data_IF_861209798695
#
_entry.id   IF_861209798695
#
_cell.length_a   1.000
_cell.length_b   1.000
_cell.length_c   1.000
_cell.angle_alpha   90.00
_cell.angle_beta   90.00
_cell.angle_gamma   90.00
#
_symmetry.space_group_name_H-M   'P 1'
#
loop_
_entity.id
_entity.type
_entity.pdbx_description
1 polymer ?
#
# COMPACT_ATOMS: atom_id res chain seq x y z
N UNK A 1 11.66 -3.55 -7.07
CA UNK A 1 11.12 -2.78 -6.03
C UNK A 1 12.10 -2.13 -5.11
N UNK A 2 11.31 -0.46 -4.77
CA UNK A 2 12.11 -0.04 -3.59
C UNK A 2 11.14 0.49 -2.63
N UNK A 3 11.46 0.86 -1.40
CA UNK A 3 10.99 1.71 -0.63
C UNK A 3 11.57 2.67 0.05
N UNK A 4 11.25 3.97 0.03
CA UNK A 4 11.54 5.01 0.22
C UNK A 4 11.18 5.71 1.65
N UNK A 5 12.12 6.17 2.60
CA UNK A 5 11.93 6.33 3.67
C UNK A 5 12.03 7.59 3.84
N UNK A 6 11.63 8.80 4.73
CA UNK A 6 11.27 10.36 4.17
C UNK A 6 11.32 10.58 5.73
N UNK A 7 12.05 10.87 6.32
CA UNK A 7 12.79 11.46 7.57
C UNK A 7 12.89 12.83 7.89
N UNK A 8 12.43 13.62 8.96
CA UNK A 8 12.56 14.60 9.54
C UNK A 8 12.49 15.08 10.92
N UNK A 9 12.94 16.18 11.76
CA UNK A 9 12.27 17.09 13.06
C UNK A 9 10.68 16.66 12.85
N UNK A 10 10.01 16.34 14.09
CA UNK A 10 8.50 16.30 14.16
C UNK A 10 8.40 18.27 13.78
N UNK A 11 7.08 18.68 13.17
CA UNK A 11 6.90 19.77 12.40
C UNK A 11 7.90 20.32 11.33
N UNK A 12 8.86 19.61 11.26
CA UNK A 12 9.66 19.75 9.51
C UNK A 12 9.09 19.63 7.91
N UNK A 13 7.76 19.81 8.04
CA UNK A 13 6.92 19.41 6.85
C UNK A 13 7.33 18.47 6.28
N UNK A 14 7.21 17.26 6.76
CA UNK A 14 7.65 15.57 5.55
C UNK A 14 5.85 15.70 5.10
N UNK A 15 4.92 15.86 5.92
CA UNK A 15 3.51 15.83 5.48
C UNK A 15 3.28 16.12 4.30
N UNK A 16 3.71 18.01 3.98
CA UNK A 16 3.42 18.81 2.89
C UNK A 16 4.65 17.67 2.02
N UNK A 17 5.80 18.17 2.25
CA UNK A 17 6.15 17.53 1.12
C UNK A 17 6.22 16.32 0.62
N UNK A 18 5.89 14.96 0.94
CA UNK A 18 5.14 14.11 0.32
C UNK A 18 3.65 14.04 -0.43
N UNK A 19 3.19 15.25 0.20
CA UNK A 19 1.64 15.27 -0.68
C UNK A 19 2.27 16.73 -1.65
N UNK A 20 3.09 17.51 -2.11
CA UNK A 20 3.45 18.19 -3.29
C UNK A 20 4.29 16.96 -4.05
N UNK A 21 5.65 16.41 -3.75
CA UNK A 21 6.54 15.97 -4.45
C UNK A 21 6.08 14.64 -4.64
N UNK A 22 5.31 13.79 -4.22
CA UNK A 22 5.11 11.71 -4.35
C UNK A 22 3.52 12.14 -4.76
N UNK A 23 2.43 12.29 -3.79
CA UNK A 23 1.33 12.06 -4.53
C UNK A 23 0.67 13.06 -5.20
N UNK A 24 0.90 14.00 -5.23
CA UNK A 24 -0.13 14.84 -6.46
C UNK A 24 0.74 14.58 -7.55
N UNK A 25 1.90 14.16 -8.36
CA UNK A 25 2.64 13.85 -9.35
C UNK A 25 1.86 12.59 -9.69
N UNK A 26 1.67 11.52 -8.45
CA UNK A 26 1.77 10.18 -8.88
C UNK A 26 0.30 10.55 -9.59
N UNK A 27 -0.76 10.92 -8.94
CA UNK A 27 -2.62 11.46 -9.15
C UNK A 27 -2.54 11.81 -10.28
N UNK A 28 -1.84 12.79 -10.85
CA UNK A 28 -1.69 13.31 -11.65
C UNK A 28 -1.20 12.73 -13.08
N UNK A 29 -0.21 11.42 -12.51
CA UNK A 29 0.00 10.51 -13.70
C UNK A 29 -0.89 9.45 -14.10
N UNK A 30 -2.02 9.66 -13.09
CA UNK A 30 -3.29 8.55 -13.15
C UNK A 30 -2.80 7.34 -12.49
N UNK A 31 -1.92 7.22 -11.38
CA UNK A 31 -1.53 5.95 -10.69
C UNK A 31 -2.58 6.12 -9.33
N UNK A 32 -2.32 4.91 -9.18
CA UNK A 32 -3.47 4.88 -8.00
C UNK A 32 -2.69 4.92 -6.86
N UNK A 33 -2.66 6.09 -5.73
CA UNK A 33 -2.23 6.30 -4.17
C UNK A 33 -2.90 5.82 -3.23
N UNK A 34 -2.35 5.11 -2.39
CA UNK A 34 -3.06 5.00 -1.13
C UNK A 34 -2.39 6.05 0.11
N UNK A 35 -3.13 5.98 1.06
CA UNK A 35 -2.70 6.82 2.23
C UNK A 35 -3.10 6.81 3.51
N UNK A 36 -2.20 6.75 4.66
CA UNK A 36 -2.62 7.05 5.61
C UNK A 36 -2.21 7.62 6.71
N UNK A 37 -2.82 7.93 7.36
CA UNK A 37 -2.49 8.92 8.59
C UNK A 37 -2.26 10.27 7.88
N UNK A 38 -2.63 10.48 6.72
CA UNK A 38 -2.89 12.08 6.59
C UNK A 38 -4.15 12.43 6.32
N UNK A 39 -4.40 13.60 7.40
CA UNK A 39 -5.67 13.81 7.46
C UNK A 39 -6.56 15.42 6.55
N UNK A 40 -7.55 15.09 5.82
CA UNK A 40 -8.36 16.74 4.68
C UNK A 40 -7.78 15.91 3.27
N UNK A 41 -6.86 15.29 2.77
CA UNK A 41 -6.01 15.44 1.69
C UNK A 41 -7.29 15.62 0.51
N UNK A 42 -7.34 16.45 -0.26
CA UNK A 42 -7.97 17.01 -1.05
C UNK A 42 -8.41 15.95 -2.78
N UNK A 43 -7.16 14.83 -2.98
CA UNK A 43 -6.51 14.87 -3.91
C UNK A 43 -7.13 13.41 -3.74
N UNK A 44 -7.79 12.65 -5.41
CA UNK A 44 -8.65 11.65 -5.29
C UNK A 44 -7.49 10.55 -4.91
N UNK A 45 -7.52 9.87 -3.66
CA UNK A 45 -6.50 8.95 -2.97
C UNK A 45 -7.37 7.98 -2.36
N UNK A 46 -6.84 7.04 -1.95
CA UNK A 46 -7.42 5.78 -1.12
C UNK A 46 -6.77 5.94 0.39
N UNK A 47 -7.66 6.19 0.79
CA UNK A 47 -7.65 5.96 2.77
C UNK A 47 -7.81 4.75 3.33
N UNK A 48 -6.54 4.48 3.87
CA UNK A 48 -6.13 2.98 4.21
C UNK A 48 -6.13 3.21 5.88
N UNK A 49 -6.37 2.53 6.63
CA UNK A 49 -5.78 2.48 8.60
C UNK A 49 -4.11 1.88 8.49
N UNK A 50 -4.21 2.21 9.45
CA UNK A 50 -2.57 1.82 10.09
C UNK A 50 -2.53 0.58 10.24
N UNK A 51 -3.77 0.37 10.88
CA UNK A 51 -3.81 -1.53 11.01
C UNK A 51 -4.07 -2.89 9.67
N UNK A 52 -4.31 -2.16 8.22
CA UNK A 52 -4.30 -2.54 7.20
C UNK A 52 -3.08 -3.08 6.34
N UNK A 53 -2.51 -1.41 7.01
CA UNK A 53 -1.21 -0.90 6.19
C UNK A 53 0.02 -2.28 7.02
N UNK A 54 0.02 -2.10 8.73
CA UNK A 54 0.87 -3.37 9.34
C UNK A 54 0.49 -4.76 8.50
N UNK A 55 -0.60 -4.94 8.45
CA UNK A 55 -0.96 -6.75 8.02
C UNK A 55 -1.12 -7.25 7.06
N UNK A 56 -0.86 -6.20 5.88
CA UNK A 56 -0.90 -5.93 3.92
C UNK A 56 0.01 -7.19 3.73
N UNK A 57 0.82 -7.93 4.28
CA UNK A 57 1.60 -9.08 4.25
C UNK A 57 1.40 -10.38 4.81
N UNK A 58 -0.07 -10.19 5.45
CA UNK A 58 -0.13 -11.41 6.34
C UNK A 58 -0.95 -12.48 5.18
N UNK A 59 -0.93 -13.47 4.95
CA UNK A 59 -1.51 -14.27 4.09
C UNK A 59 -1.96 -15.57 4.80
N UNK A 60 -3.13 -16.03 4.25
CA UNK A 60 -3.37 -17.91 4.64
C UNK A 60 -2.99 -18.97 3.74
N UNK A 61 -2.68 -20.29 4.28
CA UNK A 61 -2.40 -20.83 3.02
C UNK A 61 -4.23 -21.61 3.13
N UNK A 62 -3.84 -21.88 1.42
CA UNK A 62 -5.77 -22.75 1.03
C UNK A 62 -5.44 -24.10 1.33
N UNK A 63 -4.26 -24.74 1.12
CA UNK A 63 -4.27 -25.99 0.78
C UNK A 63 -3.20 -26.81 1.78
N UNK A 64 -4.05 -26.68 3.08
CA UNK A 64 -3.48 -27.46 4.46
C UNK A 64 -2.49 -28.57 3.87
N UNK A 65 -3.07 -29.42 3.07
CA UNK A 65 -2.96 -30.39 3.09
C UNK A 65 -1.22 -31.06 2.62
N UNK A 66 -0.99 -29.53 1.66
CA UNK A 66 0.24 -29.18 1.16
C UNK A 66 1.36 -28.94 2.22
N UNK A 67 2.58 -29.96 2.51
CA UNK A 67 3.76 -30.05 3.38
C UNK A 67 4.65 -29.31 2.99
N UNK A 68 4.62 -29.49 1.05
CA UNK A 68 5.93 -28.92 0.60
C UNK A 68 5.89 -27.21 0.18
N UNK A 69 6.15 -26.60 0.60
CA UNK A 69 6.23 -25.09 0.58
C UNK A 69 6.10 -24.27 -0.87
N UNK A 70 6.91 -25.40 -1.63
CA UNK A 70 7.17 -24.35 -3.43
C UNK A 70 5.78 -24.88 -3.61
N UNK A 71 4.53 -25.69 -3.21
CA UNK A 71 3.60 -26.30 -3.49
C UNK A 71 2.52 -25.27 -3.29
N UNK A 72 2.57 -24.39 -2.08
CA UNK A 72 1.71 -24.10 -1.00
C UNK A 72 1.33 -22.50 -1.59
N UNK A 73 -0.04 -22.86 -2.09
CA UNK A 73 -1.01 -21.58 -2.24
C UNK A 73 -1.13 -20.88 -1.08
N UNK A 74 -0.95 -19.55 -1.32
CA UNK A 74 -1.61 -18.32 -0.32
C UNK A 74 -2.12 -17.58 -0.88
N UNK A 75 -2.94 -17.05 -0.26
CA UNK A 75 -4.19 -16.02 -0.44
C UNK A 75 -3.71 -14.60 0.65
N UNK A 76 -3.69 -13.72 0.19
CA UNK A 76 -3.74 -12.61 1.00
C UNK A 76 -4.87 -11.93 2.18
N UNK A 77 -4.84 -11.96 2.67
CA UNK A 77 -5.55 -11.73 3.80
C UNK A 77 -6.62 -10.39 3.72
N UNK A 78 -6.11 -9.41 3.08
CA UNK A 78 -6.69 -7.72 3.23
C UNK A 78 -6.83 -7.42 1.73
N UNK A 79 -7.05 -8.55 0.71
CA UNK A 79 -7.35 -8.55 -0.65
C UNK A 79 -8.43 -9.63 -0.84
N UNK A 80 -9.59 -8.30 -1.23
CA UNK A 80 -11.45 -8.86 -1.06
C UNK A 80 -11.43 -9.83 -2.26
N UNK A 81 -12.28 -11.02 -2.34
CA UNK A 81 -12.75 -11.56 -3.59
C UNK A 81 -12.74 -10.19 -4.76
N UNK A 82 -12.80 -9.74 -5.75
CA UNK A 82 -13.46 -9.31 -7.09
C UNK A 82 -12.44 -7.56 -6.29
N UNK A 83 -11.48 -7.83 -6.01
CA UNK A 83 -10.28 -6.60 -5.67
C UNK A 83 -9.86 -6.75 -7.17
N UNK A 84 -9.89 -5.77 -8.09
CA UNK A 84 -8.64 -5.59 -8.97
C UNK A 84 -7.20 -5.01 -8.52
N UNK A 85 -6.42 -5.88 -8.65
CA UNK A 85 -5.17 -5.61 -8.77
C UNK A 85 -4.52 -5.25 -10.34
N UNK A 86 -3.73 -4.12 -10.06
CA UNK A 86 -2.81 -3.46 -11.32
C UNK A 86 -1.88 -3.83 -10.68
N UNK A 87 -0.86 -5.07 -11.89
CA UNK A 87 0.90 -5.25 -11.17
C UNK A 87 1.31 -4.05 -12.59
N UNK A 88 2.05 -3.48 -12.24
CA UNK A 88 2.99 -2.69 -13.06
C UNK A 88 4.50 -3.47 -13.06
N UNK A 89 4.44 -3.95 -14.19
CA UNK A 89 5.58 -4.74 -14.74
C UNK A 89 6.58 -3.62 -15.51
N UNK A 90 7.13 -2.85 -15.03
CA UNK A 90 8.77 -2.03 -15.34
C UNK A 90 10.18 -3.19 -15.36
#
# INVERSE_FOLDING_TARGET
MSITLLSAVPGGGKSSYVVWHEIKPAVEAGRIVYTAGIPKLKLPTIVTSYDKLTRWHERTQKNLEVTNEADAIYELNNIVEGSLIVIDET
#
